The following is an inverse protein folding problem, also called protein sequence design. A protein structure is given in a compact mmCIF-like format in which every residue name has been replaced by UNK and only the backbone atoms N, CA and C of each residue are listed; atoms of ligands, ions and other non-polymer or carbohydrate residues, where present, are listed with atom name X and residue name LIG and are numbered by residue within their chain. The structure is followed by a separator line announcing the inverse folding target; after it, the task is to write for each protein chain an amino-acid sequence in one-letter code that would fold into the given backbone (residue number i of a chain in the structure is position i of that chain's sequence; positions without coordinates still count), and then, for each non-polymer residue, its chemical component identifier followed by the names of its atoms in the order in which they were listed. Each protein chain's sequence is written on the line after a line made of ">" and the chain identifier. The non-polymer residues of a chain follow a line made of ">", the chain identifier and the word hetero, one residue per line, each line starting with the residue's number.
data_IF_877354050381
#
_entry.id   IF_877354050381
#
_cell.length_a   1.000
_cell.length_b   1.000
_cell.length_c   1.000
_cell.angle_alpha   90.00
_cell.angle_beta   90.00
_cell.angle_gamma   90.00
#
_symmetry.space_group_name_H-M   'P 1'
#
loop_
_entity.id
_entity.type
_entity.pdbx_description
1 polymer ?
#
# COMPACT_ATOMS: atom_id res chain seq x y z
N UNK A 1 -35.03 -4.94 33.04
CA UNK A 1 -35.16 -5.66 31.39
C UNK A 1 -34.24 -4.92 30.71
N UNK A 2 -32.79 -5.84 30.64
CA UNK A 2 -31.81 -5.38 29.75
C UNK A 2 -31.96 -4.89 28.07
N UNK A 3 -31.66 -3.88 27.83
CA UNK A 3 -31.66 -3.21 26.58
C UNK A 3 -30.55 -2.80 26.17
N UNK A 4 -29.63 -2.80 27.15
CA UNK A 4 -28.50 -2.36 26.27
C UNK A 4 -27.81 -3.19 24.84
N UNK A 5 -28.08 -2.86 23.84
CA UNK A 5 -28.14 -3.01 22.81
C UNK A 5 -26.77 -2.08 22.56
N UNK A 6 -25.41 -2.38 22.57
CA UNK A 6 -24.00 -1.83 22.43
C UNK A 6 -23.95 -1.84 20.75
N UNK A 7 -24.42 -1.35 20.00
CA UNK A 7 -24.39 -1.17 18.45
C UNK A 7 -23.40 -2.26 18.22
N UNK A 8 -23.63 -3.11 17.59
CA UNK A 8 -22.72 -4.31 16.85
C UNK A 8 -22.36 -4.14 15.74
N UNK A 9 -22.40 -2.49 15.02
CA UNK A 9 -22.04 -1.91 13.90
C UNK A 9 -20.73 -1.15 14.03
N UNK A 10 -19.82 -0.71 14.87
CA UNK A 10 -18.42 -0.30 14.70
C UNK A 10 -17.19 -1.06 14.56
N UNK A 11 -17.70 -2.69 14.99
CA UNK A 11 -16.77 -3.62 15.34
C UNK A 11 -16.78 -4.81 13.45
N UNK A 12 -18.19 -4.56 12.96
CA UNK A 12 -18.27 -5.27 11.40
C UNK A 12 -17.93 -4.19 10.54
N UNK A 13 -17.66 -2.55 10.22
CA UNK A 13 -17.36 -2.24 9.66
C UNK A 13 -15.20 -2.10 9.67
N UNK A 14 -14.96 -1.85 11.13
CA UNK A 14 -13.77 -1.76 10.99
C UNK A 14 -12.94 -3.20 10.96
N UNK A 15 -13.46 -4.35 10.33
CA UNK A 15 -13.04 -5.24 9.87
C UNK A 15 -13.49 -5.79 8.36
N UNK A 16 -14.43 -4.94 8.16
CA UNK A 16 -14.70 -5.06 6.58
C UNK A 16 -13.50 -3.81 5.47
N UNK A 17 -13.53 -2.62 6.54
CA UNK A 17 -12.41 -1.71 6.01
C UNK A 17 -11.18 -2.13 6.01
N UNK A 18 -10.74 -3.18 7.01
CA UNK A 18 -9.42 -4.15 7.38
C UNK A 18 -9.48 -4.85 6.00
N UNK A 19 -10.74 -5.80 6.10
CA UNK A 19 -10.30 -6.71 4.87
C UNK A 19 -10.11 -5.83 3.52
N UNK A 20 -10.94 -5.09 2.98
CA UNK A 20 -10.60 -4.19 1.77
C UNK A 20 -9.48 -3.53 1.63
N UNK A 21 -8.93 -3.48 2.70
CA UNK A 21 -7.43 -2.86 2.73
C UNK A 21 -6.77 -3.34 2.33
N UNK A 22 -6.38 -4.53 2.53
CA UNK A 22 -5.79 -6.17 2.34
C UNK A 22 -5.79 -6.56 1.30
N UNK A 23 -7.26 -6.84 0.70
CA UNK A 23 -7.82 -7.12 -0.75
C UNK A 23 -6.86 -6.09 -1.54
N UNK A 24 -7.21 -5.03 -1.33
CA UNK A 24 -6.23 -3.93 -2.20
C UNK A 24 -5.17 -3.95 -2.36
N UNK A 25 -4.39 -4.40 -1.18
CA UNK A 25 -2.54 -4.32 -1.23
C UNK A 25 -2.20 -5.50 -1.75
N UNK A 26 -3.04 -7.17 -1.49
CA UNK A 26 -2.41 -7.71 -2.57
C UNK A 26 -3.04 -8.06 -3.67
N UNK A 27 -3.92 -7.07 -4.38
CA UNK A 27 -4.08 -6.60 -5.81
C UNK A 27 -2.61 -5.81 -6.17
N UNK A 28 -2.69 -4.57 -5.45
CA UNK A 28 -1.42 -4.02 -5.79
C UNK A 28 -0.10 -4.56 -5.79
N UNK A 29 0.34 -5.32 -4.78
CA UNK A 29 1.16 -6.67 -5.36
C UNK A 29 1.19 -7.24 -6.09
N UNK A 30 0.25 -8.16 -6.30
CA UNK A 30 0.14 -8.54 -7.82
C UNK A 30 0.25 -7.97 -9.05
N UNK A 31 -0.06 -6.72 -9.61
CA UNK A 31 0.00 -5.90 -10.02
C UNK A 31 1.39 -5.08 -10.36
N UNK A 32 2.14 -4.99 -9.12
CA UNK A 32 3.36 -4.82 -9.28
C UNK A 32 4.32 -6.29 -9.87
N UNK A 33 4.15 -7.38 -8.94
CA UNK A 33 4.78 -8.73 -9.95
C UNK A 33 4.50 -8.97 -11.17
N UNK A 34 3.34 -8.59 -11.92
CA UNK A 34 3.14 -8.84 -12.97
C UNK A 34 3.40 -8.14 -13.66
N UNK A 35 3.64 -6.39 -13.64
CA UNK A 35 4.30 -5.18 -14.62
C UNK A 35 5.79 -5.25 -14.08
N UNK A 36 6.46 -6.37 -13.60
CA UNK A 36 8.22 -6.64 -13.66
C UNK A 36 8.48 -7.71 -15.07
N UNK A 37 7.30 -7.98 -15.16
CA UNK A 37 7.89 -9.24 -16.22
C UNK A 37 6.92 -8.51 -17.67
N UNK A 38 5.73 -7.94 -17.78
CA UNK A 38 4.98 -7.82 -19.23
C UNK A 38 5.38 -6.42 -19.22
N UNK A 39 5.91 -5.61 -18.26
CA UNK A 39 6.07 -3.91 -18.64
C UNK A 39 7.17 -3.67 -18.06
N UNK A 40 8.53 -4.64 -18.10
CA UNK A 40 9.50 -4.77 -17.56
C UNK A 40 10.54 -3.55 -17.15
N UNK A 41 10.36 -2.47 -18.83
CA UNK A 41 10.46 -0.98 -18.81
C UNK A 41 9.65 -0.02 -18.51
N UNK A 42 8.46 -0.34 -17.60
CA UNK A 42 7.72 0.47 -16.91
C UNK A 42 8.35 1.83 -16.05
N UNK A 43 9.35 1.89 -15.42
CA UNK A 43 9.83 2.92 -14.69
C UNK A 43 10.71 3.78 -15.83
N UNK A 44 10.49 4.34 -16.98
CA UNK A 44 11.58 4.57 -18.44
C UNK A 44 13.00 5.25 -18.15
N UNK A 45 13.00 5.90 -16.70
CA UNK A 45 13.95 6.47 -16.50
C UNK A 45 15.08 5.76 -15.80
N UNK A 46 14.87 4.54 -15.24
CA UNK A 46 15.85 3.49 -14.98
C UNK A 46 15.79 2.51 -16.03
N UNK A 47 17.28 1.94 -15.94
CA UNK A 47 17.14 0.90 -16.75
C UNK A 47 16.26 -0.44 -16.51
N UNK A 48 16.28 -1.26 -17.58
CA UNK A 48 14.78 -2.78 -17.62
C UNK A 48 15.52 -3.48 -16.36
N UNK A 49 16.62 -3.73 -16.10
CA UNK A 49 16.68 -4.69 -15.04
C UNK A 49 16.31 -4.21 -13.37
N UNK A 50 16.94 -2.54 -13.50
CA UNK A 50 16.20 -1.71 -12.19
C UNK A 50 15.09 -1.66 -12.26
N UNK A 51 14.27 -1.72 -12.95
CA UNK A 51 13.22 -1.54 -13.21
C UNK A 51 12.49 -2.28 -12.68
N UNK A 52 12.31 -3.75 -13.74
CA UNK A 52 11.46 -4.48 -13.36
C UNK A 52 11.83 -5.10 -12.01
N UNK A 53 13.31 -5.00 -11.36
CA UNK A 53 13.81 -5.67 -9.74
C UNK A 53 13.09 -4.92 -8.95
N UNK A 54 13.07 -3.75 -9.04
CA UNK A 54 12.37 -2.79 -8.14
C UNK A 54 10.88 -3.05 -8.10
N UNK A 55 10.56 -3.49 -8.73
CA UNK A 55 8.66 -3.74 -9.02
C UNK A 55 8.50 -4.94 -8.46
N UNK A 56 9.35 -5.96 -8.90
CA UNK A 56 9.71 -7.39 -7.98
C UNK A 56 9.46 -7.10 -6.78
N UNK A 57 10.30 -6.20 -6.22
CA UNK A 57 10.95 -6.03 -4.74
C UNK A 57 9.68 -5.22 -4.09
N UNK A 58 9.25 -4.62 -4.93
CA UNK A 58 8.17 -4.14 -3.91
C UNK A 58 6.61 -5.04 -4.03
N UNK A 59 6.41 -5.47 -4.80
CA UNK A 59 5.14 -6.56 -5.22
C UNK A 59 5.66 -7.94 -3.85
N UNK A 60 7.00 -8.35 -3.77
CA UNK A 60 7.29 -9.10 -2.80
C UNK A 60 7.56 -8.79 -1.69
N UNK A 61 7.81 -7.53 -0.92
CA UNK A 61 7.75 -6.84 0.08
C UNK A 61 6.68 -6.89 0.45
N UNK A 62 5.30 -6.39 -0.30
CA UNK A 62 3.61 -5.92 0.67
C UNK A 62 3.62 -7.16 0.64
N UNK A 63 2.90 -8.20 -0.39
CA UNK A 63 2.39 -9.41 0.20
C UNK A 63 3.40 -10.17 1.50
N UNK A 64 4.72 -10.10 1.47
CA UNK A 64 5.57 -9.93 2.84
C UNK A 64 4.97 -9.41 4.11
N UNK A 65 4.95 -8.14 3.98
CA UNK A 65 4.05 -7.14 4.55
C UNK A 65 2.86 -7.39 5.15
N UNK A 66 1.75 -7.68 4.13
CA UNK A 66 0.60 -8.56 4.83
C UNK A 66 0.59 -9.81 5.29
N UNK A 67 1.42 -10.78 4.82
CA UNK A 67 1.69 -12.38 5.68
C UNK A 67 2.29 -12.00 6.62
N UNK A 68 3.17 -11.46 6.81
CA UNK A 68 3.81 -11.12 8.29
C UNK A 68 3.03 -9.52 9.44
N UNK A 69 1.79 -9.27 9.03
CA UNK A 69 1.28 -8.24 9.51
C UNK A 69 1.94 -7.24 9.98
N UNK A 70 2.96 -6.96 9.53
CA UNK A 70 4.27 -6.13 10.04
C UNK A 70 3.79 -4.47 9.99
N UNK A 71 3.80 -4.18 10.83
CA UNK A 71 3.42 -2.33 10.96
C UNK A 71 4.92 -2.14 10.45
N UNK A 72 5.72 -2.05 10.58
CA UNK A 72 6.96 -1.73 10.01
C UNK A 72 6.89 -1.53 8.75
N UNK A 73 7.27 -2.55 8.29
CA UNK A 73 6.88 -3.12 6.80
C UNK A 73 6.22 -2.07 5.97
N UNK A 74 4.29 -1.90 6.47
CA UNK A 74 3.65 -1.08 5.66
C UNK A 74 4.10 0.45 6.26
N UNK A 75 4.77 0.68 6.92
CA UNK A 75 5.48 2.27 6.99
C UNK A 75 6.39 2.49 6.51
N UNK A 76 7.29 1.91 6.26
CA UNK A 76 8.57 1.65 5.03
C UNK A 76 7.74 1.72 3.80
N UNK A 77 7.19 1.08 3.21
CA UNK A 77 6.25 0.92 2.10
C UNK A 77 5.28 2.12 2.33
N UNK A 78 4.69 2.57 2.84
CA UNK A 78 4.07 4.13 2.75
C UNK A 78 4.99 5.02 2.29
N UNK A 79 5.73 4.57 3.01
CA UNK A 79 6.99 6.33 2.63
C UNK A 79 7.72 6.18 1.30
N UNK A 80 8.09 5.15 0.98
CA UNK A 80 8.48 4.82 -0.73
C UNK A 80 6.97 5.03 -1.38
N UNK A 81 6.22 4.62 -1.15
CA UNK A 81 5.04 4.78 -2.06
C UNK A 81 4.75 6.14 -2.38
N UNK A 82 4.48 6.69 -1.10
CA UNK A 82 4.43 8.66 -1.09
C UNK A 82 5.72 9.07 -2.15
N UNK A 83 6.92 8.75 -1.78
CA UNK A 83 8.20 8.72 -2.50
C UNK A 83 7.81 9.00 -4.57
N UNK A 84 6.97 7.71 -4.69
CA UNK A 84 7.01 7.35 -5.81
C UNK A 84 5.53 8.38 -6.39
N UNK A 85 4.24 8.73 -5.20
CA UNK A 85 3.56 9.51 -6.10
C UNK A 85 4.17 11.20 -5.85
N UNK A 86 4.84 11.76 -5.24
CA UNK A 86 5.99 12.74 -5.00
C UNK A 86 6.70 12.86 -6.85
N UNK A 87 7.15 12.00 -6.44
CA UNK A 87 8.04 11.36 -7.63
C UNK A 87 7.48 11.47 -9.13
N UNK A 88 6.60 10.93 -9.35
CA UNK A 88 5.17 11.19 -10.16
C UNK A 88 5.09 12.22 -10.63
N UNK A 89 4.16 12.98 -9.88
CA UNK A 89 3.74 14.17 -9.99
C UNK A 89 4.76 15.62 -10.03
N UNK A 90 6.09 15.35 -9.84
CA UNK A 90 7.26 16.03 -10.14
C UNK A 90 7.75 16.05 -11.52
N UNK A 91 7.60 14.86 -11.63
CA UNK A 91 8.59 14.37 -13.21
C UNK A 91 9.19 13.62 -12.97
N UNK A 92 9.69 13.55 -11.84
CA UNK A 92 11.15 13.03 -11.22
C UNK A 92 11.51 11.16 -11.48
N UNK A 93 9.79 10.73 -11.74
CA UNK A 93 9.77 9.30 -12.07
C UNK A 93 9.06 9.74 -13.63
N UNK A 94 9.78 8.93 -14.48
CA UNK A 94 8.73 9.04 -15.85
C UNK A 94 8.58 7.63 -16.03
N UNK A 95 6.99 7.35 -16.67
CA UNK A 95 6.35 6.05 -17.06
C UNK A 95 6.19 5.88 -18.35
N UNK A 96 7.26 4.80 -18.80
CA UNK A 96 6.94 4.38 -20.09
C UNK A 96 5.45 3.69 -20.55
N UNK A 97 4.94 5.06 -20.82
CA UNK A 97 3.24 4.35 -20.91
C UNK A 97 2.64 5.21 -22.40
N UNK A 98 2.10 4.22 -22.94
CA UNK A 98 1.62 4.83 -24.57
C UNK A 98 0.25 5.74 -25.00
N UNK A 99 0.64 6.26 -23.50
CA UNK A 99 0.09 7.90 -23.68
C UNK A 99 0.09 8.87 -22.89
N UNK A 100 -0.36 10.16 -22.91
CA UNK A 100 0.26 11.58 -23.01
C UNK A 100 1.24 11.83 -21.56
N UNK A 101 2.24 12.08 -21.24
CA UNK A 101 3.16 12.07 -20.28
C UNK A 101 2.81 12.71 -18.83
N UNK A 102 1.75 13.82 -19.51
CA UNK A 102 1.18 14.49 -17.72
C UNK A 102 0.48 13.61 -16.98
N UNK A 103 -0.65 13.20 -17.94
CA UNK A 103 -1.83 11.59 -17.67
C UNK A 103 -1.37 10.79 -17.26
N UNK A 104 -0.30 10.52 -17.76
CA UNK A 104 0.38 8.93 -17.06
C UNK A 104 1.15 9.75 -15.78
N UNK A 105 1.59 10.38 -15.32
CA UNK A 105 2.41 11.09 -14.01
C UNK A 105 1.09 11.46 -13.15
N UNK A 106 0.41 11.92 -13.25
CA UNK A 106 -1.08 12.09 -12.31
C UNK A 106 -1.94 10.93 -12.43
N UNK A 107 -1.63 10.19 -13.31
CA UNK A 107 -2.77 8.53 -13.54
C UNK A 107 -2.22 7.64 -12.01
N UNK A 108 -0.48 7.62 -11.94
CA UNK A 108 0.43 6.73 -11.56
C UNK A 108 0.78 7.29 -10.00
N UNK A 109 0.23 8.76 -10.18
CA UNK A 109 0.73 9.35 -8.55
C UNK A 109 -0.68 9.02 -7.98
N UNK A 110 -1.92 9.34 -8.52
CA UNK A 110 -2.88 8.92 -8.57
C UNK A 110 -3.13 7.43 -7.36
N UNK A 111 -2.75 6.63 -8.54
CA UNK A 111 -2.65 5.32 -8.12
C UNK A 111 -1.82 5.12 -6.75
N UNK A 112 -0.45 5.20 -6.82
CA UNK A 112 0.19 5.26 -5.78
C UNK A 112 -0.63 6.11 -4.14
N UNK A 113 -0.58 7.28 -4.55
CA UNK A 113 -1.99 8.10 -3.23
C UNK A 113 -2.77 6.98 -2.53
N UNK A 114 -3.79 6.31 -3.58
CA UNK A 114 -4.63 5.39 -3.03
C UNK A 114 -3.77 4.09 -2.25
N UNK A 115 -2.92 3.44 -2.74
CA UNK A 115 -2.01 2.47 -2.15
C UNK A 115 -1.30 3.41 -1.00
N UNK A 116 -0.59 4.41 -0.90
CA UNK A 116 0.27 4.93 0.24
C UNK A 116 -1.01 4.98 1.77
N UNK A 117 -2.41 5.84 0.91
CA UNK A 117 -3.33 5.67 1.94
C UNK A 117 -3.57 4.25 3.01
N UNK A 118 -3.41 3.23 2.18
CA UNK A 118 -4.35 1.64 2.56
C UNK A 118 -2.69 1.16 3.36
N UNK A 119 -1.31 1.66 3.07
CA UNK A 119 -0.30 0.98 3.74
C UNK A 119 -0.31 2.11 5.18
N UNK A 120 -0.46 3.34 5.21
CA UNK A 120 -0.61 4.52 6.56
C UNK A 120 -1.89 3.96 6.90
N UNK A 121 -3.08 3.41 7.23
CA UNK A 121 -4.02 2.93 7.66
C UNK A 121 -3.76 1.99 8.16
N UNK A 122 -2.74 0.71 7.61
CA UNK A 122 -2.25 -0.35 8.18
C UNK A 122 -1.31 -0.40 9.40
N UNK A 123 -0.37 0.43 9.06
CA UNK A 123 0.33 1.27 9.93
C UNK A 123 0.26 1.59 11.14
N UNK A 124 -1.11 2.50 10.94
CA UNK A 124 -1.62 3.17 12.30
C UNK A 124 -2.71 2.25 13.05
N UNK A 125 -3.30 1.36 12.36
CA UNK A 125 -4.49 0.20 13.10
C UNK A 125 -3.26 -0.75 13.90
N UNK A 126 -2.70 -1.03 13.42
CA UNK A 126 -1.29 -1.93 13.97
C UNK A 126 -0.67 -1.36 14.93
N UNK A 127 -0.26 0.01 14.59
CA UNK A 127 0.24 0.39 15.93
C UNK A 127 -0.83 1.10 17.42
N UNK A 128 -2.21 0.84 17.35
CA UNK A 128 -2.69 1.53 17.76
C UNK A 128 -3.44 -0.37 19.03
N UNK A 129 -3.76 -1.21 18.13
CA UNK A 129 -3.64 -2.47 18.86
C UNK A 129 -2.65 -2.88 19.42
N UNK A 130 -1.26 -2.78 19.39
CA UNK A 130 -0.21 -2.98 20.38
C UNK A 130 -0.20 -2.29 21.66
N UNK A 131 -1.02 -0.78 21.40
CA UNK A 131 -0.80 -0.06 22.71
C UNK A 131 -1.86 -0.78 23.75
N UNK A 132 -2.97 -0.89 22.85
CA UNK A 132 -3.88 -1.59 23.83
C UNK A 132 -4.01 -3.07 24.43
N UNK A 133 -2.96 -3.70 23.63
CA UNK A 133 -1.80 -4.75 24.51
C UNK A 133 -1.63 -4.65 25.61
N UNK A 134 -0.63 -3.83 25.34
CA UNK A 134 0.65 -3.28 26.84
C UNK A 134 -0.31 -2.62 27.91
N UNK A 135 -1.71 -2.27 27.68
CA UNK A 135 -2.28 -1.76 28.74
C UNK A 135 -3.05 -2.15 29.55
N UNK A 136 -3.36 -3.54 28.88
CA UNK A 136 -3.84 -4.93 29.69
C UNK A 136 -2.71 -6.12 30.46
N UNK A 137 -1.66 -5.90 30.00
CA UNK A 137 -0.61 -6.23 30.86
C UNK A 137 0.16 -6.11 32.18
N UNK A 138 -0.23 -4.94 31.52
CA UNK A 138 -0.22 -3.87 32.94
C UNK A 138 -1.27 -3.74 34.52
N UNK A 139 -2.43 -4.21 33.99
CA UNK A 139 -3.32 -4.48 34.93
C UNK A 139 -3.43 -5.14 35.71
#
# INVERSE_FOLDING_TARGET
>A
MTGDEQPRKPVAVGLLVDTLTTALLIVWAIAALMASVVAPDLIGNLVTPLSAGSMALIGLLLLWAVLRNSRILFGMLALGTIGVMVGSWTGTIRWAVPYDTTMAATSMAGAAGIVAVALVFKTIQLGTAGIEVTKQIEQ
#
